data_IF_009317224448
#
_entry.id   IF_009317224448
#
_cell.length_a   1.000
_cell.length_b   1.000
_cell.length_c   1.000
_cell.angle_alpha   90.00
_cell.angle_beta   90.00
_cell.angle_gamma   90.00
#
_symmetry.space_group_name_H-M   'P 1'
#
loop_
_entity.id
_entity.type
_entity.pdbx_description
1 polymer ?
#
# COMPACT_ATOMS: atom_id res chain seq x y z
N UNK A 1 34.89 -1.05 -46.33
CA UNK A 1 34.66 -1.44 -44.64
C UNK A 1 34.54 -0.36 -43.51
N UNK A 2 35.71 0.30 -43.29
CA UNK A 2 36.43 0.90 -42.33
C UNK A 2 35.94 2.38 -42.38
N UNK A 3 35.43 3.17 -43.53
CA UNK A 3 34.69 3.93 -43.13
C UNK A 3 33.08 3.76 -43.25
N UNK A 4 32.75 2.76 -43.23
CA UNK A 4 30.67 2.48 -42.40
C UNK A 4 31.17 2.14 -41.10
N UNK A 5 31.49 1.55 -40.21
CA UNK A 5 32.58 1.46 -38.94
C UNK A 5 32.89 2.84 -38.00
N UNK A 6 33.14 3.68 -38.58
CA UNK A 6 33.32 5.14 -38.25
C UNK A 6 32.25 5.74 -38.04
N UNK A 7 31.66 5.99 -39.55
CA UNK A 7 29.99 6.58 -39.49
C UNK A 7 28.98 6.53 -38.64
N UNK A 8 29.28 4.66 -38.09
CA UNK A 8 28.31 3.88 -37.19
C UNK A 8 28.64 4.53 -35.60
N UNK A 9 30.57 4.53 -35.32
CA UNK A 9 30.64 5.06 -34.17
C UNK A 9 30.20 7.12 -34.03
N UNK A 10 30.14 7.84 -35.40
CA UNK A 10 29.52 8.87 -35.30
C UNK A 10 28.20 8.93 -34.54
N UNK A 11 27.72 8.33 -35.51
CA UNK A 11 25.47 7.92 -35.23
C UNK A 11 25.46 7.16 -33.26
N UNK A 12 26.08 8.15 -32.43
CA UNK A 12 25.90 7.60 -31.26
C UNK A 12 24.38 6.65 -31.28
N UNK A 13 24.64 5.72 -30.55
CA UNK A 13 23.57 4.13 -30.16
C UNK A 13 22.22 5.45 -29.94
N UNK A 14 21.02 5.14 -30.35
CA UNK A 14 20.05 5.39 -29.85
C UNK A 14 19.63 5.35 -28.51
N UNK A 15 19.66 6.02 -28.10
CA UNK A 15 19.73 6.00 -26.20
C UNK A 15 18.19 6.16 -25.83
N UNK A 16 17.89 4.81 -25.87
CA UNK A 16 16.30 4.91 -25.66
C UNK A 16 16.34 4.79 -24.44
N UNK A 17 14.88 5.74 -24.14
CA UNK A 17 14.92 6.44 -22.57
C UNK A 17 13.52 5.73 -22.18
N UNK A 18 13.48 4.85 -20.88
CA UNK A 18 12.77 4.17 -20.57
C UNK A 18 11.07 4.60 -20.37
N UNK A 19 10.22 4.43 -20.87
CA UNK A 19 8.79 4.80 -20.11
C UNK A 19 8.03 4.04 -19.53
N UNK A 20 7.87 4.56 -18.30
CA UNK A 20 6.75 4.03 -17.18
C UNK A 20 5.24 4.53 -17.15
N UNK A 21 4.17 3.96 -16.23
CA UNK A 21 3.52 4.65 -15.94
C UNK A 21 3.91 4.86 -14.60
N UNK A 22 3.97 6.27 -14.26
CA UNK A 22 3.99 6.93 -12.70
C UNK A 22 2.53 7.68 -12.50
N UNK A 23 2.27 6.76 -10.85
CA UNK A 23 0.77 7.70 -10.61
C UNK A 23 0.82 6.68 -9.43
N UNK A 24 -0.31 7.28 -8.36
CA UNK A 24 -0.50 6.74 -7.25
C UNK A 24 -1.87 6.83 -7.24
N UNK A 25 -2.68 5.57 -6.75
CA UNK A 25 -3.91 5.32 -6.48
C UNK A 25 -4.40 3.90 -5.23
N UNK A 26 -5.34 4.32 -4.41
CA UNK A 26 -5.97 3.88 -3.57
C UNK A 26 -6.69 2.61 -4.26
N UNK A 27 -6.19 1.49 -3.39
CA UNK A 27 -7.62 0.24 -3.87
C UNK A 27 -7.44 -0.42 -5.35
N UNK A 28 -6.83 0.35 -6.45
CA UNK A 28 -6.83 -0.32 -7.47
C UNK A 28 -5.35 0.04 -8.65
N UNK A 29 -5.12 -0.41 -9.04
CA UNK A 29 -4.01 -0.55 -10.35
C UNK A 29 -3.97 0.02 -11.60
N UNK A 30 -4.82 0.72 -11.67
CA UNK A 30 -5.34 0.39 -12.98
C UNK A 30 -4.85 2.38 -13.64
N UNK A 31 -4.37 2.72 -12.59
CA UNK A 31 -3.81 4.43 -13.11
C UNK A 31 -2.58 3.74 -14.14
N UNK A 32 -2.26 4.68 -14.97
CA UNK A 32 -1.71 4.13 -16.66
C UNK A 32 -0.77 5.72 -16.73
N UNK A 33 -0.78 6.39 -16.05
CA UNK A 33 -0.10 7.65 -16.83
C UNK A 33 0.91 7.43 -17.06
N UNK A 34 1.58 7.59 -18.35
CA UNK A 34 2.64 7.36 -19.07
C UNK A 34 3.95 8.73 -18.71
N UNK A 35 5.01 8.55 -18.04
CA UNK A 35 6.11 9.50 -18.17
C UNK A 35 7.61 8.51 -18.63
N UNK A 36 8.05 9.47 -19.63
CA UNK A 36 9.21 9.31 -19.84
C UNK A 36 10.26 9.27 -18.56
N UNK A 37 11.46 8.76 -18.32
CA UNK A 37 12.29 8.39 -17.07
C UNK A 37 13.44 9.18 -17.30
N UNK A 38 13.97 9.69 -16.22
CA UNK A 38 14.86 9.98 -16.44
C UNK A 38 16.70 9.36 -17.21
N UNK A 39 17.28 9.84 -17.73
CA UNK A 39 18.62 8.76 -17.97
C UNK A 39 18.99 7.91 -16.81
N UNK A 40 19.20 8.40 -15.65
CA UNK A 40 19.52 7.24 -14.84
C UNK A 40 18.60 6.46 -14.49
N UNK A 41 17.06 5.85 -14.71
CA UNK A 41 16.37 5.38 -14.43
C UNK A 41 16.22 3.94 -15.07
N UNK A 42 16.29 3.34 -14.43
CA UNK A 42 16.67 2.21 -15.17
C UNK A 42 15.49 0.43 -15.10
N UNK A 43 14.27 1.29 -13.91
CA UNK A 43 13.46 0.26 -13.67
C UNK A 43 12.09 0.94 -13.92
N UNK A 44 10.77 0.52 -14.01
CA UNK A 44 9.64 0.72 -13.87
C UNK A 44 9.07 -0.34 -12.29
N UNK A 45 8.80 1.01 -11.26
CA UNK A 45 8.63 0.01 -10.02
C UNK A 45 6.75 0.13 -9.95
N UNK A 46 6.13 -0.98 -8.97
CA UNK A 46 5.23 -0.99 -8.47
C UNK A 46 5.69 -1.28 -6.94
N UNK A 47 5.10 -0.15 -6.37
CA UNK A 47 5.19 -0.50 -4.60
C UNK A 47 3.12 -0.01 -4.43
N UNK A 48 3.05 -1.53 -3.36
CA UNK A 48 1.84 -1.51 -3.27
C UNK A 48 2.02 -1.76 -1.61
N UNK A 49 1.34 -0.54 -0.44
CA UNK A 49 1.66 -0.98 1.23
C UNK A 49 -0.28 -1.12 1.21
N UNK A 50 -0.26 -1.57 2.41
CA UNK A 50 -1.33 -1.86 3.29
C UNK A 50 -0.85 -1.02 4.82
N UNK A 51 -1.21 0.14 5.15
CA UNK A 51 -0.79 0.57 6.44
C UNK A 51 -2.57 0.65 7.17
N UNK A 52 -3.38 0.71 6.46
CA UNK A 52 -4.48 0.67 7.21
C UNK A 52 -5.68 -0.74 6.68
N UNK A 53 -6.21 -1.47 8.13
CA UNK A 53 -7.33 -2.33 7.32
C UNK A 53 -8.19 -2.17 6.09
N UNK A 54 -8.41 -0.96 5.90
CA UNK A 54 -9.31 -0.59 5.00
C UNK A 54 -8.96 -0.40 3.65
N UNK A 55 -7.95 0.53 3.48
CA UNK A 55 -7.20 0.66 2.18
C UNK A 55 -5.84 0.25 1.95
N UNK A 56 -5.01 -0.39 0.26
CA UNK A 56 -3.92 -0.38 0.58
C UNK A 56 -3.42 0.83 -0.83
N UNK A 57 -2.22 1.08 -0.67
CA UNK A 57 -1.37 2.54 -1.45
C UNK A 57 -1.04 1.59 -2.95
N UNK A 58 -1.28 1.99 -3.64
CA UNK A 58 -0.03 1.79 -5.28
C UNK A 58 0.45 3.24 -5.76
N UNK A 59 1.87 2.58 -5.80
CA UNK A 59 2.54 3.72 -6.17
C UNK A 59 3.25 3.01 -7.44
N UNK A 60 3.27 3.72 -8.77
CA UNK A 60 3.59 3.27 -9.87
C UNK A 60 5.02 4.33 -10.07
N UNK A 61 6.23 3.92 -10.30
CA UNK A 61 7.03 5.45 -10.77
C UNK A 61 8.84 4.74 -11.42
N UNK A 62 9.45 5.66 -12.17
CA UNK A 62 10.32 5.27 -12.81
C UNK A 62 11.73 5.49 -11.70
N UNK A 63 11.82 4.41 -11.65
CA UNK A 63 13.08 4.14 -10.55
C UNK A 63 14.83 4.47 -11.02
N UNK A 64 16.05 4.22 -10.29
CA UNK A 64 17.26 3.82 -10.27
C UNK A 64 17.72 2.27 -9.81
N UNK A 65 17.03 1.87 -8.95
CA UNK A 65 16.95 1.03 -7.88
C UNK A 65 16.09 0.35 -7.80
N UNK A 66 15.91 -0.96 -7.71
CA UNK A 66 15.07 -1.52 -7.31
C UNK A 66 15.39 -2.26 -5.93
N UNK A 67 14.24 -1.87 -4.78
CA UNK A 67 14.56 -2.81 -3.57
C UNK A 67 14.26 -4.44 -3.90
N UNK A 68 15.07 -4.79 -3.35
CA UNK A 68 14.81 -6.54 -3.23
C UNK A 68 14.55 -6.30 -1.47
N UNK A 69 13.12 -6.66 -1.32
CA UNK A 69 12.70 -6.88 -0.29
C UNK A 69 13.65 -8.49 0.25
N UNK A 70 14.86 -8.23 1.11
CA UNK A 70 15.24 -9.63 1.91
C UNK A 70 13.90 -9.57 2.93
N UNK A 71 13.36 -11.01 2.81
CA UNK A 71 12.69 -11.72 3.83
C UNK A 71 13.80 -11.46 4.57
N UNK A 72 13.51 -11.12 5.91
CA UNK A 72 14.45 -10.97 7.00
C UNK A 72 14.41 -12.68 7.33
N UNK A 73 15.88 -13.25 7.52
CA UNK A 73 16.39 -14.73 7.66
C UNK A 73 15.25 -14.95 8.58
N UNK A 74 14.86 -16.49 8.43
CA UNK A 74 13.80 -16.79 9.44
C UNK A 74 14.24 -17.08 11.02
N UNK A 75 14.88 -16.06 11.08
CA UNK A 75 15.45 -15.99 13.02
C UNK A 75 14.18 -16.05 13.66
N UNK A 76 13.59 -16.94 13.76
CA UNK A 76 12.62 -17.23 15.24
C UNK A 76 12.34 -15.81 15.69
N UNK A 77 11.24 -15.44 15.22
CA UNK A 77 10.75 -14.19 15.56
C UNK A 77 9.67 -14.59 16.36
N UNK A 78 9.67 -14.21 17.52
CA UNK A 78 8.78 -14.56 18.71
C UNK A 78 7.20 -14.48 18.31
N UNK A 79 6.35 -15.19 18.49
CA UNK A 79 4.88 -15.21 18.40
C UNK A 79 4.11 -14.31 18.93
N UNK A 80 4.22 -12.99 18.01
CA UNK A 80 3.24 -11.76 18.38
C UNK A 80 2.17 -12.11 17.82
N UNK A 81 1.07 -12.36 18.74
CA UNK A 81 -0.52 -12.52 17.91
C UNK A 81 -0.56 -10.95 17.58
N UNK A 82 -0.51 -11.56 16.27
CA UNK A 82 -1.23 -10.37 15.30
C UNK A 82 -2.49 -10.47 15.24
N UNK A 83 -3.32 -9.01 15.79
CA UNK A 83 -4.43 -8.70 15.82
C UNK A 83 -4.77 -8.44 14.45
N UNK A 84 -5.55 -8.66 13.38
CA UNK A 84 -5.30 -8.47 12.27
C UNK A 84 -6.02 -7.15 11.88
N UNK A 85 -5.54 -6.96 10.63
CA UNK A 85 -4.88 -7.16 9.11
C UNK A 85 -3.39 -6.37 9.37
N UNK A 86 -2.72 -7.77 8.83
CA UNK A 86 -1.09 -7.57 8.97
C UNK A 86 -0.58 -6.29 7.76
N UNK A 87 0.22 -5.69 8.30
CA UNK A 87 0.97 -4.97 6.71
C UNK A 87 1.62 -5.72 6.08
N UNK A 88 0.90 -5.42 3.87
CA UNK A 88 1.88 -6.10 3.93
C UNK A 88 2.56 -4.93 2.64
N UNK A 89 3.62 -5.36 2.09
CA UNK A 89 4.30 -4.68 1.37
C UNK A 89 4.84 -5.37 0.18
N UNK A 90 4.44 -4.68 -0.76
CA UNK A 90 4.29 -5.73 -2.56
C UNK A 90 5.63 -5.02 -3.09
N UNK A 91 5.98 -5.15 -4.05
CA UNK A 91 7.29 -4.68 -4.55
C UNK A 91 7.30 -5.53 -6.33
N UNK A 92 7.22 -4.76 -7.22
CA UNK A 92 7.36 -5.48 -8.46
C UNK A 92 8.32 -4.39 -9.26
N UNK A 93 9.48 -4.82 -9.88
CA UNK A 93 9.78 -3.69 -10.97
C UNK A 93 10.71 -4.30 -12.04
N UNK A 94 10.91 -3.51 -13.31
CA UNK A 94 10.86 -4.01 -14.80
C UNK A 94 11.45 -3.10 -15.50
N UNK A 95 11.97 -3.75 -16.80
CA UNK A 95 13.26 -2.82 -17.46
C UNK A 95 12.36 -2.28 -18.92
N UNK A 96 11.45 -3.18 -19.13
CA UNK A 96 10.38 -2.48 -20.40
C UNK A 96 9.95 -1.54 -20.25
N UNK A 97 9.74 -0.86 -21.55
CA UNK A 97 9.28 0.21 -21.57
C UNK A 97 7.17 -0.29 -21.41
N UNK A 98 6.76 0.61 -20.43
CA UNK A 98 5.43 0.91 -19.91
C UNK A 98 4.84 -1.02 -19.07
N UNK A 99 5.97 -1.26 -18.80
CA UNK A 99 5.97 -2.42 -18.15
C UNK A 99 5.22 -2.56 -16.56
N UNK A 100 4.93 -1.72 -16.42
CA UNK A 100 4.70 -1.62 -14.65
C UNK A 100 3.26 -1.68 -14.93
N UNK A 101 1.99 -2.14 -15.95
CA UNK A 101 0.40 -2.37 -16.05
C UNK A 101 0.03 -2.84 -14.86
N UNK A 102 -0.21 -4.22 -14.90
CA UNK A 102 -0.56 -5.05 -14.17
C UNK A 102 -0.04 -5.23 -12.77
N UNK A 103 -0.25 -5.27 -11.76
CA UNK A 103 0.10 -5.75 -10.01
C UNK A 103 -0.65 -7.29 -10.09
N UNK A 104 -0.37 -7.30 -8.91
CA UNK A 104 -0.85 -8.66 -8.49
C UNK A 104 -2.59 -8.89 -8.48
N UNK A 105 -3.08 -10.35 -8.54
CA UNK A 105 -4.26 -10.55 -8.36
C UNK A 105 -4.85 -9.95 -6.97
N UNK A 106 -5.36 -9.31 -6.47
CA UNK A 106 -6.03 -8.51 -5.10
C UNK A 106 -7.57 -8.81 -5.06
N UNK A 107 -8.23 -9.86 -3.79
CA UNK A 107 -8.92 -9.84 -3.37
C UNK A 107 -9.86 -8.36 -2.94
N UNK A 108 -10.38 -7.11 -3.35
CA UNK A 108 -10.83 -6.16 -2.88
C UNK A 108 -11.82 -6.50 -1.73
N UNK A 109 -12.92 -7.54 -1.34
CA UNK A 109 -13.87 -7.29 -0.97
C UNK A 109 -13.47 -7.94 0.09
N UNK A 110 -12.25 -8.49 0.34
CA UNK A 110 -11.50 -8.07 2.19
C UNK A 110 -11.52 -7.02 2.59
N UNK A 111 -11.48 -6.00 2.27
CA UNK A 111 -10.99 -4.53 2.60
C UNK A 111 -12.63 -4.28 2.86
N UNK A 112 -13.69 -4.36 2.04
CA UNK A 112 -14.75 -4.01 2.43
C UNK A 112 -15.63 -4.47 3.33
N UNK A 113 -15.39 -5.75 4.12
CA UNK A 113 -15.38 -6.41 5.18
C UNK A 113 -15.09 -5.84 6.53
N UNK A 114 -13.58 -4.93 6.36
CA UNK A 114 -13.68 -3.85 7.64
C UNK A 114 -14.38 -2.76 7.73
N UNK A 115 -15.15 -2.20 6.59
CA UNK A 115 -16.74 -1.55 7.10
C UNK A 115 -17.41 -1.76 8.10
N UNK A 116 -17.32 -2.09 8.85
CA UNK A 116 -17.92 -2.40 10.39
C UNK A 116 -18.24 -1.00 10.63
N UNK A 117 -19.43 -0.88 10.86
CA UNK A 117 -20.07 0.72 11.33
C UNK A 117 -19.54 0.94 13.15
N UNK A 118 -18.92 2.25 13.05
CA UNK A 118 -18.57 2.60 14.06
C UNK A 118 -19.59 2.69 15.39
N UNK A 119 -21.07 2.39 14.63
CA UNK A 119 -21.96 2.32 15.88
C UNK A 119 -22.29 0.86 15.86
N UNK A 120 -21.27 -0.11 15.56
CA UNK A 120 -22.02 -1.54 15.92
C UNK A 120 -21.29 -2.10 16.99
N UNK A 121 -20.43 -1.17 17.74
CA UNK A 121 -19.76 -1.16 18.94
C UNK A 121 -20.87 -0.53 20.12
N UNK A 122 -22.07 -1.31 20.32
CA UNK A 122 -22.77 -0.39 21.34
C UNK A 122 -21.93 -1.63 22.45
N UNK A 123 -20.89 -1.71 23.14
CA UNK A 123 -20.78 -2.59 24.34
C UNK A 123 -20.96 -0.95 24.94
N UNK A 124 -22.28 -0.73 25.32
CA UNK A 124 -22.34 0.61 26.98
C UNK A 124 -23.38 -0.38 27.75
N UNK A 125 -22.68 -0.71 28.45
CA UNK A 125 -22.72 -1.43 30.18
C UNK A 125 -24.78 -0.94 30.51
N UNK A 126 -25.35 -2.13 30.27
CA UNK A 126 -26.86 -1.76 30.86
C UNK A 126 -26.71 -1.80 32.48
N UNK A 127 -25.31 -2.18 33.53
CA UNK A 127 -25.32 -2.39 33.99
C UNK A 127 -24.83 -0.76 35.10
N UNK A 128 -24.38 0.31 34.38
CA UNK A 128 -24.27 1.33 34.85
C UNK A 128 -25.37 2.41 34.79
N UNK A 129 -26.50 2.15 33.95
CA UNK A 129 -27.73 2.77 34.43
C UNK A 129 -28.60 1.93 35.92
N UNK A 130 -28.30 1.17 36.18
CA UNK A 130 -29.28 0.90 37.43
C UNK A 130 -28.58 1.26 38.51
N UNK A 131 -27.23 1.38 38.45
CA UNK A 131 -26.69 2.69 39.65
C UNK A 131 -26.69 3.68 40.01
N UNK A 132 -27.15 4.37 38.98
CA UNK A 132 -28.00 6.12 39.61
C UNK A 132 -28.93 5.86 39.77
N UNK A 133 -30.28 4.65 39.59
CA UNK A 133 -31.28 4.90 39.81
C UNK A 133 -31.42 4.57 41.71
N UNK A 134 -30.53 3.77 42.24
CA UNK A 134 -30.70 3.52 43.73
C UNK A 134 -29.54 4.93 44.56
N UNK A 135 -29.03 5.93 43.87
CA UNK A 135 -29.03 7.10 44.73
C UNK A 135 -29.90 7.87 45.27
N UNK A 136 -30.62 7.52 44.26
CA UNK A 136 -31.79 8.83 43.84
C UNK A 136 -32.74 8.50 45.39
N UNK A 137 -33.01 7.20 45.81
CA UNK A 137 -34.01 6.90 46.83
C UNK A 137 -33.76 6.57 47.68
N UNK A 138 -32.24 6.94 48.73
CA UNK A 138 -31.71 7.31 50.13
C UNK A 138 -31.80 8.60 50.45
N UNK A 139 -31.30 9.29 49.36
CA UNK A 139 -31.66 10.58 49.47
C UNK A 139 -32.73 11.48 49.53
N UNK A 140 -33.54 10.87 49.81
CA UNK A 140 -35.18 11.82 50.11
C UNK A 140 -35.73 11.44 51.27
N UNK A 141 -35.20 11.03 52.79
CA UNK A 141 -35.17 10.77 53.70
C UNK A 141 -34.85 11.74 54.57
N UNK A 142 -35.10 13.03 54.49
CA UNK A 142 -34.38 14.29 55.98
C UNK A 142 -34.53 15.14 55.21
N UNK A 143 -35.83 15.76 55.80
CA UNK A 143 -36.19 16.87 57.01
C UNK A 143 -35.84 18.29 56.80
N UNK A 144 -36.09 19.42 57.09
CA UNK A 144 -37.63 19.35 57.83
C UNK A 144 -38.84 20.34 56.75
#
# INVERSE_FOLDING_TARGET
>A
MALLALLLLVVGLPHVQLSCHVCEQENDFSCKNVQQCHQADKFCGIITIKIFPRFFMISKQCARWCPVIEEPSQARSKRFILEGPTPFLYVLCCKSNLCNELGPAMDYTVFRQYTGRASEVSRGSASLATFLAFTATIGGLGLP
#
